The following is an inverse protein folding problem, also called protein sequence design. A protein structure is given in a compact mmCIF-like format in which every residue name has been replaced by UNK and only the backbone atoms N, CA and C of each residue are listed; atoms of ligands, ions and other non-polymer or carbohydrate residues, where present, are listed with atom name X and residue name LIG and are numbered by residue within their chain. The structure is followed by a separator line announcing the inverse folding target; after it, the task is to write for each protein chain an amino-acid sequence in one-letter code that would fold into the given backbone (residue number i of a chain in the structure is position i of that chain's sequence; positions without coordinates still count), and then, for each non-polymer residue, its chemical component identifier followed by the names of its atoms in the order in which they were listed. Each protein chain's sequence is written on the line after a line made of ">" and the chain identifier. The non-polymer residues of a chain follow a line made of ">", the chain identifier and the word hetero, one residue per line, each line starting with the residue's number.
data_IF_608043076666
#
_entry.id   IF_608043076666
#
_cell.length_a   1.000
_cell.length_b   1.000
_cell.length_c   1.000
_cell.angle_alpha   90.00
_cell.angle_beta   90.00
_cell.angle_gamma   90.00
#
_symmetry.space_group_name_H-M   'P 1'
#
loop_
_entity.id
_entity.type
_entity.pdbx_description
1 polymer ?
#
# COMPACT_ATOMS: atom_id res chain seq x y z
N UNK A 1 -14.28 40.11 49.72
CA UNK A 1 -12.36 39.64 49.70
C UNK A 1 -12.58 39.46 51.34
N UNK A 2 -11.30 38.66 51.34
CA UNK A 2 -10.07 38.86 50.57
C UNK A 2 -9.80 37.52 49.72
N UNK A 3 -9.87 36.84 48.70
CA UNK A 3 -8.13 37.66 47.94
C UNK A 3 -6.74 36.50 48.94
N UNK A 4 -6.04 36.49 48.29
CA UNK A 4 -5.03 36.02 46.81
C UNK A 4 -4.92 34.65 47.03
N UNK A 5 -4.21 33.48 45.68
CA UNK A 5 -3.67 34.16 44.66
C UNK A 5 -3.68 32.72 43.96
N UNK A 6 -3.54 33.11 42.74
CA UNK A 6 -2.73 31.77 41.73
C UNK A 6 -1.59 32.08 41.39
N UNK A 7 -0.93 30.93 41.20
CA UNK A 7 0.53 30.82 40.60
C UNK A 7 0.30 30.13 40.14
N UNK A 8 0.77 29.59 38.67
CA UNK A 8 1.17 28.79 37.94
C UNK A 8 2.17 27.95 38.09
N UNK A 9 2.48 26.68 38.08
CA UNK A 9 3.78 26.16 37.65
C UNK A 9 3.46 25.51 36.62
N UNK A 10 4.12 26.18 35.44
CA UNK A 10 4.98 25.72 34.05
C UNK A 10 5.51 24.17 34.32
N UNK A 11 4.71 22.94 33.91
CA UNK A 11 5.54 21.33 33.49
C UNK A 11 6.05 21.49 32.52
N UNK A 12 7.36 21.81 32.37
CA UNK A 12 8.80 21.43 31.65
C UNK A 12 8.57 19.81 31.48
N UNK A 13 8.08 19.44 30.23
CA UNK A 13 8.33 18.10 30.01
C UNK A 13 10.05 18.13 29.46
N UNK A 14 10.66 17.97 30.25
CA UNK A 14 11.93 17.19 30.14
C UNK A 14 12.13 15.82 29.78
N UNK A 15 12.05 15.65 28.51
CA UNK A 15 12.10 14.12 27.71
C UNK A 15 13.51 13.78 28.00
N UNK A 16 14.06 13.47 28.93
CA UNK A 16 15.04 12.15 28.80
C UNK A 16 15.22 10.96 28.49
N UNK A 17 14.89 10.68 27.23
CA UNK A 17 15.16 9.35 26.66
C UNK A 17 16.18 8.73 26.55
N UNK A 18 16.54 7.96 27.23
CA UNK A 18 17.83 7.11 27.91
C UNK A 18 17.05 5.78 26.68
N UNK A 19 17.78 5.27 25.69
CA UNK A 19 17.48 4.54 24.91
C UNK A 19 17.91 3.00 25.59
N UNK A 20 16.97 2.32 26.24
CA UNK A 20 16.98 0.90 26.53
C UNK A 20 17.76 0.34 25.15
N UNK A 21 18.50 -1.03 25.97
CA UNK A 21 19.41 -1.62 24.34
C UNK A 21 18.83 -2.64 23.75
N UNK A 22 19.37 -2.24 22.64
CA UNK A 22 19.60 -3.15 21.46
C UNK A 22 20.22 -4.81 21.71
N UNK A 23 19.26 -5.80 21.98
CA UNK A 23 19.81 -7.01 21.94
C UNK A 23 20.53 -7.34 20.83
N UNK A 24 21.68 -7.26 20.27
CA UNK A 24 22.40 -7.82 19.05
C UNK A 24 22.95 -9.31 19.41
N UNK A 25 22.26 -10.29 19.02
CA UNK A 25 22.38 -11.62 19.02
C UNK A 25 24.45 -11.99 18.36
N UNK A 26 25.57 -11.84 19.18
CA UNK A 26 26.42 -12.03 18.77
C UNK A 26 26.81 -13.23 18.52
N UNK A 27 26.80 -14.04 16.99
CA UNK A 27 27.46 -15.24 17.12
C UNK A 27 28.49 -15.46 17.42
N UNK A 28 28.75 -16.47 18.20
CA UNK A 28 29.88 -16.97 19.01
C UNK A 28 30.55 -18.10 18.37
N UNK A 29 31.60 -17.69 16.92
CA UNK A 29 32.04 -18.19 16.17
C UNK A 29 33.12 -18.98 16.83
N UNK A 30 33.21 -20.94 17.36
CA UNK A 30 34.05 -21.24 18.33
C UNK A 30 35.00 -21.43 16.32
N UNK A 31 36.30 -21.94 16.10
CA UNK A 31 37.10 -22.06 15.68
C UNK A 31 38.04 -22.19 16.75
N UNK A 32 39.22 -23.52 16.63
CA UNK A 32 39.92 -24.12 17.05
C UNK A 32 41.33 -23.62 16.02
N UNK A 33 42.75 -24.10 16.85
CA UNK A 33 44.02 -24.11 16.13
C UNK A 33 44.72 -22.43 15.49
N UNK A 34 45.74 -22.39 16.57
CA UNK A 34 47.16 -22.02 16.28
C UNK A 34 47.84 -21.29 15.06
N UNK A 35 48.70 -20.59 16.08
CA UNK A 35 49.66 -20.01 15.08
C UNK A 35 50.03 -18.74 14.51
N UNK A 36 51.13 -18.22 14.84
CA UNK A 36 52.00 -16.92 14.80
C UNK A 36 52.49 -16.69 13.80
N UNK A 37 53.11 -15.70 13.75
CA UNK A 37 53.71 -14.81 12.46
C UNK A 37 52.70 -13.93 11.29
N UNK A 38 53.46 -13.19 11.15
CA UNK A 38 54.37 -12.00 11.12
C UNK A 38 54.38 -11.23 9.95
N UNK A 39 54.63 -10.06 10.09
CA UNK A 39 55.17 -8.81 9.03
C UNK A 39 54.77 -8.80 7.77
N UNK A 40 54.70 -7.66 7.56
CA UNK A 40 54.95 -6.90 5.92
C UNK A 40 54.12 -7.10 4.78
N UNK A 41 54.12 -5.61 5.05
CA UNK A 41 53.70 -4.82 3.54
C UNK A 41 53.84 -5.12 1.82
N UNK A 42 53.14 -5.06 1.00
CA UNK A 42 53.48 -4.62 -0.13
C UNK A 42 52.36 -4.42 -1.29
N UNK A 43 52.43 -2.92 -1.79
CA UNK A 43 51.63 -2.34 -2.58
C UNK A 43 51.44 -3.37 -4.16
N UNK A 44 50.47 -3.20 -4.54
CA UNK A 44 50.75 -3.32 -5.96
C UNK A 44 49.00 -2.86 -6.48
N UNK A 45 49.62 -1.95 -7.40
CA UNK A 45 48.79 -1.36 -8.60
C UNK A 45 48.49 -1.95 -10.29
N UNK A 46 46.87 -1.40 -10.19
CA UNK A 46 46.70 -1.68 -11.32
C UNK A 46 47.02 -2.85 -12.59
N UNK A 47 46.05 -3.06 -13.19
CA UNK A 47 45.63 -3.16 -15.02
C UNK A 47 44.47 -3.85 -15.21
N UNK A 48 43.62 -3.17 -15.99
CA UNK A 48 42.92 -3.44 -17.54
C UNK A 48 43.39 -4.46 -17.96
N UNK A 49 43.04 -5.07 -19.12
CA UNK A 49 42.56 -4.38 -20.15
C UNK A 49 41.70 -5.74 -20.97
N UNK A 50 40.39 -4.63 -22.05
CA UNK A 50 40.34 -5.15 -23.15
C UNK A 50 39.41 -6.43 -23.62
N UNK A 51 38.31 -6.37 -23.96
CA UNK A 51 37.82 -6.43 -25.73
C UNK A 51 38.27 -7.34 -26.51
N UNK A 52 37.13 -8.14 -27.41
CA UNK A 52 37.25 -9.34 -27.80
C UNK A 52 36.47 -10.07 -28.68
N UNK A 53 35.55 -9.78 -29.53
CA UNK A 53 34.42 -10.00 -30.71
C UNK A 53 34.22 -11.82 -30.67
N UNK A 54 33.67 -12.04 -31.06
CA UNK A 54 32.83 -12.71 -32.15
C UNK A 54 31.15 -13.17 -32.26
N UNK A 55 30.92 -13.39 -33.33
CA UNK A 55 29.40 -13.64 -33.96
C UNK A 55 29.16 -15.15 -33.96
N UNK A 56 27.64 -15.35 -33.95
CA UNK A 56 26.83 -16.23 -34.92
C UNK A 56 25.52 -15.61 -34.66
N UNK A 57 25.18 -15.27 -35.68
CA UNK A 57 23.58 -14.97 -36.41
C UNK A 57 23.42 -16.25 -36.91
N UNK A 58 22.48 -17.14 -36.95
CA UNK A 58 21.86 -17.90 -37.93
C UNK A 58 20.80 -17.28 -38.82
N UNK A 59 20.64 -17.18 -40.24
CA UNK A 59 20.02 -16.59 -40.77
C UNK A 59 19.27 -17.72 -41.67
N UNK A 60 17.77 -17.96 -42.03
CA UNK A 60 16.84 -18.67 -42.36
C UNK A 60 16.74 -17.71 -43.78
N UNK A 61 16.73 -17.57 -44.84
CA UNK A 61 16.59 -16.97 -45.93
C UNK A 61 15.52 -17.45 -46.74
N UNK A 62 14.18 -17.03 -47.54
CA UNK A 62 13.56 -17.67 -48.44
C UNK A 62 12.87 -16.34 -49.06
N UNK A 63 13.05 -15.87 -50.25
CA UNK A 63 13.43 -14.65 -50.76
C UNK A 63 12.09 -15.10 -52.05
N UNK A 64 11.43 -13.13 -52.81
CA UNK A 64 10.20 -13.38 -53.02
C UNK A 64 10.11 -13.00 -54.83
N UNK A 65 8.68 -13.34 -55.45
CA UNK A 65 8.11 -12.91 -56.65
C UNK A 65 7.03 -14.04 -57.25
N UNK A 66 6.25 -13.74 -58.02
CA UNK A 66 6.27 -12.00 -58.56
C UNK A 66 4.69 -11.72 -58.96
N UNK A 67 4.89 -10.18 -59.82
CA UNK A 67 3.55 -9.52 -59.78
C UNK A 67 2.81 -10.42 -60.96
N UNK A 68 1.46 -10.02 -60.82
CA UNK A 68 0.27 -9.95 -62.13
C UNK A 68 -0.58 -9.21 -61.85
N UNK A 69 -1.32 -8.85 -62.86
CA UNK A 69 -2.28 -7.28 -62.90
C UNK A 69 -3.37 -8.08 -63.19
N UNK A 70 -4.43 -6.78 -63.17
CA UNK A 70 -5.62 -6.19 -63.97
C UNK A 70 -6.89 -7.61 -64.04
N UNK A 71 -8.11 -6.71 -63.81
CA UNK A 71 -9.03 -7.31 -64.26
C UNK A 71 -10.34 -6.78 -63.77
N UNK A 72 -11.26 -5.80 -64.85
CA UNK A 72 -12.14 -5.35 -64.76
C UNK A 72 -13.62 -6.11 -65.60
N UNK A 73 -14.89 -5.84 -64.74
CA UNK A 73 -16.24 -6.12 -65.10
C UNK A 73 -16.89 -6.52 -64.02
N UNK A 74 -18.53 -5.85 -64.26
CA UNK A 74 -19.51 -5.15 -64.50
C UNK A 74 -20.96 -5.49 -64.47
N UNK A 75 -21.40 -4.23 -63.88
CA UNK A 75 -22.44 -3.86 -63.35
C UNK A 75 -24.25 -5.07 -63.13
N UNK A 76 -25.24 -4.68 -62.32
CA UNK A 76 -25.71 -3.27 -62.14
C UNK A 76 -26.11 -3.14 -61.26
N UNK A 77 -26.32 -1.93 -60.39
CA UNK A 77 -27.54 -0.51 -60.69
C UNK A 77 -28.66 -0.69 -60.13
N UNK A 78 -28.89 -0.03 -58.99
CA UNK A 78 -29.97 0.54 -58.77
C UNK A 78 -30.07 1.99 -58.03
N UNK A 79 -30.81 2.93 -58.88
CA UNK A 79 -30.85 4.45 -59.16
C UNK A 79 -31.83 4.70 -57.70
N UNK A 80 -31.56 5.78 -57.40
CA UNK A 80 -32.48 7.10 -57.12
C UNK A 80 -31.71 8.10 -56.69
N UNK A 81 -31.95 8.87 -57.80
CA UNK A 81 -31.95 10.62 -58.08
C UNK A 81 -32.29 11.49 -57.14
N UNK A 82 -31.43 12.24 -56.73
CA UNK A 82 -31.66 13.58 -56.65
C UNK A 82 -30.64 14.58 -57.00
N UNK A 83 -30.41 15.38 -58.18
CA UNK A 83 -29.63 16.22 -58.65
C UNK A 83 -30.04 17.41 -58.25
N UNK A 84 -29.15 18.50 -57.58
CA UNK A 84 -29.13 19.49 -58.08
C UNK A 84 -27.30 19.99 -58.27
N UNK A 85 -26.89 20.84 -59.10
CA UNK A 85 -25.78 20.96 -59.89
C UNK A 85 -25.25 21.96 -59.21
N UNK A 86 -23.60 21.99 -59.41
CA UNK A 86 -22.81 23.14 -59.45
C UNK A 86 -22.73 24.44 -59.37
N UNK A 87 -22.08 24.71 -58.39
CA UNK A 87 -20.49 25.80 -59.11
C UNK A 87 -19.70 26.01 -58.14
N UNK A 88 -18.60 25.98 -59.25
CA UNK A 88 -16.86 26.09 -58.94
C UNK A 88 -16.30 27.32 -58.77
N UNK A 89 -16.43 27.71 -57.62
CA UNK A 89 -15.21 29.15 -57.54
C UNK A 89 -14.16 28.60 -56.97
N UNK A 90 -12.91 28.52 -57.49
CA UNK A 90 -11.93 28.81 -56.61
C UNK A 90 -10.95 29.89 -56.16
N UNK A 91 -10.87 29.53 -54.83
CA UNK A 91 -10.28 30.72 -54.13
C UNK A 91 -9.42 30.10 -53.48
N UNK A 92 -8.27 30.38 -54.06
CA UNK A 92 -6.99 30.32 -53.03
C UNK A 92 -6.63 30.79 -52.39
N UNK A 93 -6.63 30.63 -51.17
CA UNK A 93 -6.49 30.99 -49.82
C UNK A 93 -5.37 30.40 -48.64
N UNK A 94 -4.55 30.31 -48.58
CA UNK A 94 -3.47 29.78 -47.73
C UNK A 94 -4.03 29.43 -46.59
N UNK A 95 -3.51 27.82 -46.44
CA UNK A 95 -4.11 27.07 -44.98
C UNK A 95 -2.52 26.68 -44.74
N UNK A 96 -2.38 28.16 -43.54
CA UNK A 96 -1.38 28.09 -42.37
C UNK A 96 -2.25 27.56 -41.23
N UNK A 97 -2.62 25.91 -41.34
CA UNK A 97 -3.38 25.34 -40.76
C UNK A 97 -2.92 25.40 -39.25
N UNK A 98 -3.29 26.27 -38.74
CA UNK A 98 -2.72 26.30 -37.23
C UNK A 98 -3.86 25.27 -36.24
N UNK A 99 -3.14 23.63 -36.09
CA UNK A 99 -3.30 23.08 -35.25
C UNK A 99 -3.37 23.55 -34.35
N UNK A 100 -4.24 24.32 -33.67
CA UNK A 100 -4.13 24.63 -31.75
C UNK A 100 -5.17 23.15 -31.32
N UNK A 101 -3.96 21.89 -30.86
CA UNK A 101 -4.57 21.12 -30.88
C UNK A 101 -5.30 21.42 -29.17
N UNK A 102 -6.67 21.39 -28.99
CA UNK A 102 -7.72 21.99 -27.59
C UNK A 102 -7.18 20.52 -26.94
N UNK A 103 -6.08 20.51 -25.94
CA UNK A 103 -6.14 19.35 -25.20
C UNK A 103 -7.21 19.77 -24.32
N UNK A 104 -7.70 18.35 -24.09
CA UNK A 104 -9.17 18.29 -23.35
C UNK A 104 -8.51 19.41 -22.43
N UNK A 105 -9.83 19.81 -21.67
CA UNK A 105 -9.36 21.03 -20.80
C UNK A 105 -9.79 20.22 -19.38
N UNK A 106 -10.20 19.34 -19.19
CA UNK A 106 -10.12 18.42 -17.72
C UNK A 106 -8.72 17.56 -17.45
N UNK A 107 -8.14 18.21 -16.47
CA UNK A 107 -7.21 17.41 -16.04
C UNK A 107 -7.27 15.73 -15.63
N UNK A 108 -6.27 14.95 -16.15
CA UNK A 108 -6.63 13.20 -16.18
C UNK A 108 -5.07 13.04 -15.00
N UNK A 109 -5.94 11.75 -14.39
CA UNK A 109 -4.50 11.57 -13.01
C UNK A 109 -4.72 10.37 -13.16
N UNK A 110 -3.56 10.04 -12.93
CA UNK A 110 -2.67 8.09 -12.61
C UNK A 110 -2.87 7.75 -11.60
N UNK A 111 -3.33 6.60 -11.20
CA UNK A 111 -3.45 6.11 -9.87
C UNK A 111 -2.33 4.92 -9.65
N UNK A 112 -1.18 4.99 -9.21
CA UNK A 112 0.17 3.68 -9.51
C UNK A 112 0.24 2.71 -8.03
N UNK A 113 -0.80 1.98 -8.36
CA UNK A 113 -1.27 0.58 -7.47
C UNK A 113 -2.42 0.51 -7.16
N UNK A 114 -2.91 -1.39 -6.98
CA UNK A 114 -4.25 -1.79 -6.70
C UNK A 114 -4.22 -2.25 -5.90
N UNK A 115 -3.29 -1.74 -4.45
CA UNK A 115 -3.40 -2.52 -3.03
C UNK A 115 -4.85 -1.60 -2.77
N UNK A 116 -4.66 -1.68 -1.33
CA UNK A 116 -5.74 -1.00 -0.27
C UNK A 116 -5.61 0.25 -0.92
N UNK A 117 -4.52 1.19 -0.46
CA UNK A 117 -3.83 2.72 -0.62
C UNK A 117 -4.66 3.12 -1.97
N UNK A 118 -3.87 1.99 -2.76
CA UNK A 118 -4.22 2.54 -4.22
C UNK A 118 -5.78 2.78 -4.37
N UNK A 119 -6.56 2.08 -3.89
CA UNK A 119 -7.38 1.30 -4.64
C UNK A 119 -8.88 2.71 -3.65
N UNK A 120 -8.15 3.14 -2.71
CA UNK A 120 -9.00 3.82 -1.90
C UNK A 120 -8.42 5.86 -1.95
N UNK A 121 -7.41 5.51 -2.54
CA UNK A 121 -6.80 7.23 -3.16
C UNK A 121 -7.59 7.48 -4.63
N UNK A 122 -8.07 5.82 -5.22
CA UNK A 122 -8.85 6.38 -6.70
C UNK A 122 -9.95 6.49 -6.31
N UNK A 123 -11.09 5.94 -5.35
CA UNK A 123 -12.22 5.94 -5.26
C UNK A 123 -12.48 7.62 -4.60
N UNK A 124 -11.79 7.76 -3.68
CA UNK A 124 -11.71 9.12 -3.01
C UNK A 124 -11.35 10.27 -4.23
N UNK A 125 -10.67 9.92 -4.82
CA UNK A 125 -10.70 11.11 -6.24
C UNK A 125 -11.74 11.44 -7.17
N UNK A 126 -12.42 10.20 -7.36
CA UNK A 126 -14.09 10.54 -7.91
C UNK A 126 -14.61 11.27 -7.51
N UNK A 127 -14.62 10.57 -6.19
CA UNK A 127 -15.97 11.47 -5.34
C UNK A 127 -15.10 13.34 -5.14
N UNK A 128 -13.93 13.42 -4.75
CA UNK A 128 -13.63 14.74 -4.83
C UNK A 128 -13.81 15.54 -6.00
N UNK A 129 -13.30 14.97 -7.04
CA UNK A 129 -13.02 15.61 -8.44
C UNK A 129 -13.92 14.91 -9.61
N UNK A 130 -15.35 15.27 -9.83
CA UNK A 130 -16.47 14.25 -9.91
C UNK A 130 -16.05 14.89 -11.76
N UNK A 131 -16.23 13.59 -12.94
CA UNK A 131 -16.06 13.93 -14.03
C UNK A 131 -14.31 14.07 -14.49
N UNK A 132 -13.22 14.30 -13.57
CA UNK A 132 -12.11 13.73 -13.84
C UNK A 132 -11.80 12.34 -14.29
N UNK A 133 -10.99 12.00 -15.39
CA UNK A 133 -10.77 11.09 -15.88
C UNK A 133 -9.38 10.56 -14.74
N UNK A 134 -9.92 9.16 -13.93
CA UNK A 134 -9.08 8.48 -13.13
C UNK A 134 -8.61 7.28 -13.65
N UNK A 135 -7.49 7.00 -13.87
CA UNK A 135 -7.37 5.55 -14.58
C UNK A 135 -6.33 4.74 -13.60
N UNK A 136 -6.39 3.68 -13.08
CA UNK A 136 -5.70 3.22 -11.72
C UNK A 136 -4.41 1.68 -12.67
N UNK A 137 -3.63 1.97 -12.51
CA UNK A 137 -1.91 1.16 -13.33
C UNK A 137 -1.73 0.15 -12.06
N UNK A 138 -1.44 -1.13 -12.27
CA UNK A 138 -0.42 -2.14 -11.58
C UNK A 138 -0.37 -3.00 -12.41
N UNK A 139 0.74 -3.59 -11.68
CA UNK A 139 1.25 -5.06 -12.38
C UNK A 139 0.98 -6.27 -11.49
N UNK A 140 -0.10 -5.75 -10.23
CA UNK A 140 -0.70 -7.06 -9.63
C UNK A 140 -2.12 -6.15 -9.07
N UNK A 141 -3.05 -7.40 -8.68
CA UNK A 141 -4.39 -7.50 -8.37
C UNK A 141 -4.98 -7.95 -7.23
N UNK A 142 -5.95 -7.66 -6.64
CA UNK A 142 -6.75 -8.48 -5.52
C UNK A 142 -5.42 -9.30 -4.54
N UNK A 143 -5.87 -10.64 -4.87
CA UNK A 143 -4.94 -11.53 -4.34
C UNK A 143 -3.62 -11.65 -4.38
N UNK A 144 -3.04 -10.95 -5.50
CA UNK A 144 -1.67 -10.85 -5.83
C UNK A 144 -0.88 -9.85 -5.06
N UNK A 145 -1.63 -8.76 -4.54
CA UNK A 145 -0.99 -7.75 -3.37
C UNK A 145 -1.12 -8.21 -2.31
N UNK A 146 -0.15 -7.44 -1.55
CA UNK A 146 0.69 -7.41 -0.10
C UNK A 146 -0.85 -7.36 0.49
N UNK A 147 -1.84 -6.58 -0.14
CA UNK A 147 -3.08 -6.53 1.52
C UNK A 147 -3.57 -7.60 1.57
N UNK A 148 -4.25 -8.62 0.37
CA UNK A 148 -4.81 -9.75 0.03
C UNK A 148 -3.98 -10.30 1.48
N UNK A 149 -3.01 -10.51 1.81
CA UNK A 149 -2.73 -11.34 3.21
C UNK A 149 -2.22 -10.78 4.09
N UNK A 150 -2.89 -9.34 4.33
CA UNK A 150 -3.31 -8.93 5.73
C UNK A 150 -4.30 -9.06 6.68
N UNK A 151 -3.84 -9.32 7.87
CA UNK A 151 -4.61 -9.35 8.89
C UNK A 151 -6.20 -8.40 9.15
N UNK A 152 -6.10 -7.10 9.06
CA UNK A 152 -6.78 -6.58 8.30
C UNK A 152 -7.41 -5.09 9.38
N UNK A 153 -7.11 -5.93 11.08
CA UNK A 153 -7.80 -5.42 12.11
C UNK A 153 -7.46 -3.42 12.31
N UNK A 154 -8.03 -3.10 12.55
CA UNK A 154 -7.84 -1.64 12.89
C UNK A 154 -7.18 -1.57 14.74
N UNK A 155 -5.69 -1.62 14.50
CA UNK A 155 -5.14 -1.02 15.91
C UNK A 155 -3.71 -0.41 14.96
N UNK A 156 -3.57 0.62 15.52
CA UNK A 156 -2.25 1.63 15.71
C UNK A 156 -0.98 0.98 16.15
N UNK A 157 0.15 0.74 15.75
CA UNK A 157 1.24 0.57 16.90
C UNK A 157 1.44 1.54 16.98
N UNK A 158 2.76 2.03 17.93
CA UNK A 158 2.90 2.98 18.72
C UNK A 158 4.07 3.94 17.87
N UNK A 159 4.66 2.97 17.23
CA UNK A 159 5.79 3.21 16.20
C UNK A 159 5.32 3.68 14.43
N UNK A 160 3.65 4.13 14.47
CA UNK A 160 2.79 4.34 13.21
C UNK A 160 3.06 5.76 12.80
N UNK A 161 3.99 6.33 12.36
CA UNK A 161 4.24 7.96 12.52
C UNK A 161 3.52 8.52 11.14
N UNK A 162 2.85 9.95 10.89
CA UNK A 162 3.23 10.72 9.85
C UNK A 162 4.36 11.70 9.65
N UNK A 163 4.22 12.68 9.82
CA UNK A 163 5.27 13.92 8.92
C UNK A 163 5.04 14.83 10.65
N UNK A 164 3.76 14.70 11.38
CA UNK A 164 3.57 14.83 12.80
C UNK A 164 2.98 14.57 13.37
N UNK A 165 2.63 14.69 14.90
CA UNK A 165 1.97 14.02 15.63
C UNK A 165 0.16 14.20 15.90
N UNK A 166 -0.32 15.35 14.54
CA UNK A 166 -1.36 16.05 14.34
C UNK A 166 -1.97 15.21 13.10
N UNK A 167 -0.88 15.35 12.45
CA UNK A 167 -1.29 14.42 11.35
C UNK A 167 -1.43 13.39 11.31
N UNK A 168 -0.66 12.24 12.05
CA UNK A 168 -0.71 11.12 12.38
C UNK A 168 -2.21 10.59 13.31
N UNK A 169 -2.58 11.71 14.43
CA UNK A 169 -3.60 11.49 14.85
C UNK A 169 -4.72 11.82 14.00
N UNK A 170 -4.98 12.60 12.39
CA UNK A 170 -5.74 12.91 11.86
C UNK A 170 -6.03 11.63 11.03
N UNK A 171 -4.91 11.24 10.27
CA UNK A 171 -5.02 10.27 9.83
C UNK A 171 -5.66 8.65 10.56
N UNK A 172 -5.35 8.57 11.92
CA UNK A 172 -5.94 7.62 12.31
C UNK A 172 -7.71 7.98 12.68
N UNK A 173 -7.94 8.74 13.07
CA UNK A 173 -9.19 9.10 13.00
C UNK A 173 -10.04 9.44 11.45
N UNK A 174 -9.48 9.98 10.60
CA UNK A 174 -10.31 10.16 9.53
C UNK A 174 -10.46 8.34 9.18
N UNK A 175 -9.81 7.61 9.17
CA UNK A 175 -9.82 5.82 8.81
C UNK A 175 -10.98 5.31 9.76
N UNK A 176 -10.45 5.73 10.92
CA UNK A 176 -11.74 4.68 12.05
C UNK A 176 -12.99 5.40 11.29
N UNK A 177 -13.19 7.07 10.55
CA UNK A 177 -14.24 7.50 10.63
C UNK A 177 -14.67 6.63 9.04
N UNK A 178 -13.86 6.67 8.22
CA UNK A 178 -14.01 6.49 6.96
C UNK A 178 -15.01 4.45 7.18
N UNK A 179 -14.10 3.98 7.79
CA UNK A 179 -14.99 2.39 8.44
C UNK A 179 -16.30 2.01 9.12
N UNK A 180 -15.90 2.89 9.99
CA UNK A 180 -17.51 3.27 10.75
C UNK A 180 -18.43 3.75 9.29
N UNK A 181 -18.39 4.60 8.57
CA UNK A 181 -19.18 5.07 7.45
C UNK A 181 -19.81 3.70 6.45
N UNK A 182 -18.56 2.87 6.81
CA UNK A 182 -18.83 2.19 5.66
C UNK A 182 -19.61 0.66 6.17
N UNK A 183 -19.33 0.59 8.10
CA UNK A 183 -20.15 -0.30 8.77
C UNK A 183 -21.41 0.26 8.57
N UNK A 184 -21.88 1.40 8.20
CA UNK A 184 -23.29 2.07 8.71
C UNK A 184 -24.13 1.76 7.64
N UNK A 185 -23.02 2.01 5.94
CA UNK A 185 -24.00 2.01 5.14
C UNK A 185 -23.91 0.76 3.41
N UNK A 186 -23.15 -0.22 3.85
CA UNK A 186 -22.74 -1.30 3.46
C UNK A 186 -22.99 -2.24 4.19
N UNK A 187 -23.40 -4.01 3.55
CA UNK A 187 -23.22 -5.07 3.53
C UNK A 187 -21.71 -5.55 4.30
N UNK A 188 -21.73 -6.30 5.09
CA UNK A 188 -20.22 -7.07 5.93
C UNK A 188 -19.91 -7.78 4.76
N UNK A 189 -20.64 -8.50 4.19
CA UNK A 189 -19.72 -9.83 3.81
C UNK A 189 -19.82 -9.13 2.20
N UNK A 190 -20.21 -8.13 1.22
CA UNK A 190 -19.68 -7.21 0.61
C UNK A 190 -18.47 -6.17 0.34
N UNK A 191 -18.48 -5.68 1.36
CA UNK A 191 -17.52 -4.86 1.87
C UNK A 191 -16.45 -5.39 2.35
N UNK A 192 -16.61 -6.58 3.25
CA UNK A 192 -15.33 -6.62 4.13
C UNK A 192 -14.50 -6.45 5.38
N UNK A 193 -15.97 -4.98 5.69
CA UNK A 193 -15.85 -4.51 7.02
C UNK A 193 -16.78 -5.01 8.25
N UNK A 194 -16.05 -5.14 9.26
CA UNK A 194 -17.04 -5.60 10.25
C UNK A 194 -16.07 -5.66 11.65
N UNK A 195 -17.45 -5.20 12.59
CA UNK A 195 -16.72 -4.68 13.95
C UNK A 195 -16.63 -6.31 14.43
N UNK A 196 -15.32 -6.14 15.18
CA UNK A 196 -14.82 -7.49 15.92
C UNK A 196 -14.72 -6.90 17.46
N UNK A 197 -14.69 -7.59 18.78
CA UNK A 197 -14.12 -7.80 20.18
C UNK A 197 -13.29 -8.18 20.58
N UNK A 198 -12.24 -8.01 21.45
CA UNK A 198 -11.38 -9.32 21.86
C UNK A 198 -10.15 -8.56 22.69
N UNK A 199 -9.37 -8.95 22.82
CA UNK A 199 -8.57 -9.38 24.04
C UNK A 199 -7.18 -9.30 23.96
N UNK A 200 -6.36 -7.97 24.38
CA UNK A 200 -4.73 -7.71 24.13
C UNK A 200 -4.46 -8.28 25.58
N UNK A 201 -3.41 -9.46 25.86
CA UNK A 201 -3.07 -10.23 26.93
C UNK A 201 -1.31 -9.50 27.00
N UNK A 202 -0.96 -9.43 28.41
CA UNK A 202 1.05 -9.49 28.33
C UNK A 202 0.42 -10.41 29.92
N UNK A 203 2.10 -11.63 30.17
CA UNK A 203 3.01 -11.47 30.85
C UNK A 203 3.52 -10.66 31.69
N UNK A 204 4.16 -10.12 30.79
CA UNK A 204 5.23 -9.43 31.13
C UNK A 204 4.90 -8.41 31.69
N UNK A 205 4.39 -7.20 30.91
CA UNK A 205 4.68 -5.92 31.33
C UNK A 205 3.14 -5.00 31.17
N UNK A 206 2.60 -4.10 32.25
CA UNK A 206 0.82 -3.32 31.38
C UNK A 206 1.12 -2.37 30.76
N UNK A 207 2.73 -2.04 30.31
CA UNK A 207 2.13 -0.76 28.85
C UNK A 207 2.60 -1.62 27.77
N UNK A 208 2.32 -2.80 27.81
CA UNK A 208 1.68 -3.77 26.21
C UNK A 208 0.74 -3.32 25.94
N UNK A 209 0.00 -3.71 27.29
CA UNK A 209 -1.26 -3.89 26.90
C UNK A 209 -2.26 -2.38 26.75
N UNK A 210 -1.78 -1.37 26.96
CA UNK A 210 -2.11 -0.25 26.67
C UNK A 210 -1.92 0.56 25.72
N UNK A 211 -2.68 1.02 25.16
CA UNK A 211 -2.64 2.46 23.40
C UNK A 211 -3.33 3.24 23.67
N UNK A 212 -2.81 4.87 23.63
CA UNK A 212 -3.49 5.73 24.20
C UNK A 212 -3.92 6.20 22.42
N UNK A 213 -3.65 5.65 21.32
CA UNK A 213 -4.54 6.03 20.15
C UNK A 213 -5.57 5.40 20.15
N UNK A 214 -5.43 3.96 20.67
CA UNK A 214 -6.93 3.09 21.08
C UNK A 214 -8.12 3.79 21.55
N UNK A 215 -7.56 4.27 23.24
CA UNK A 215 -8.32 4.94 24.42
C UNK A 215 -8.93 5.84 23.62
N UNK A 216 -8.10 7.16 22.39
CA UNK A 216 -8.79 7.82 22.38
C UNK A 216 -9.90 7.78 21.10
N UNK A 217 -9.92 6.85 20.49
CA UNK A 217 -10.82 6.21 19.05
C UNK A 217 -11.45 5.26 19.21
N UNK A 218 -11.43 4.04 20.08
CA UNK A 218 -12.59 3.58 20.40
C UNK A 218 -13.66 3.63 22.19
N UNK A 219 -14.72 3.68 21.40
CA UNK A 219 -15.77 3.32 22.47
C UNK A 219 -16.07 2.32 23.36
N UNK A 220 -15.46 1.43 23.06
CA UNK A 220 -15.49 0.49 24.08
C UNK A 220 -14.06 -0.16 23.87
N UNK A 221 -13.25 0.56 25.11
CA UNK A 221 -11.48 0.03 25.78
C UNK A 221 -11.65 0.30 26.88
N UNK A 222 -11.48 -0.89 27.60
CA UNK A 222 -11.35 -1.36 28.87
C UNK A 222 -10.41 -1.83 29.17
N UNK A 223 -9.62 -1.56 30.58
CA UNK A 223 -8.80 -2.80 31.34
C UNK A 223 -9.86 -4.46 31.29
N UNK A 224 -8.87 -5.33 31.42
CA UNK A 224 -9.88 -6.60 31.55
C UNK A 224 -9.63 -6.66 33.35
N UNK A 225 -11.18 -7.51 33.41
CA UNK A 225 -11.39 -8.06 35.06
C UNK A 225 -10.52 -8.81 35.20
N UNK A 226 -10.61 -9.02 36.50
CA UNK A 226 -9.65 -10.09 37.28
C UNK A 226 -9.90 -11.40 36.56
N UNK A 227 -11.55 -12.08 36.62
CA UNK A 227 -11.90 -12.96 36.04
C UNK A 227 -11.63 -13.04 35.06
N UNK A 228 -11.88 -11.90 33.96
CA UNK A 228 -11.17 -12.48 32.57
C UNK A 228 -9.74 -12.84 32.41
N UNK A 229 -9.27 -12.24 33.31
CA UNK A 229 -7.41 -12.64 33.37
C UNK A 229 -6.99 -13.94 33.75
N UNK A 230 -8.05 -14.11 35.10
CA UNK A 230 -7.85 -15.34 35.58
C UNK A 230 -8.34 -16.45 34.55
N UNK A 231 -9.38 -16.43 34.04
CA UNK A 231 -10.05 -17.72 32.92
C UNK A 231 -9.04 -17.62 31.80
N UNK A 232 -8.06 -16.18 31.62
CA UNK A 232 -7.16 -17.01 30.13
C UNK A 232 -5.88 -16.73 30.84
N UNK A 233 -5.47 -17.01 31.61
CA UNK A 233 -4.11 -17.05 32.68
C UNK A 233 -3.19 -15.65 32.42
N UNK A 234 -3.68 -14.83 32.41
CA UNK A 234 -2.60 -13.58 32.01
C UNK A 234 -2.71 -12.41 33.25
N UNK A 235 -1.12 -11.78 32.84
CA UNK A 235 -1.39 -11.09 34.25
C UNK A 235 -1.91 -9.17 33.90
N UNK A 236 -1.54 -8.86 32.56
CA UNK A 236 -2.31 -7.83 31.90
C UNK A 236 -3.23 -7.76 30.88
N UNK A 237 -4.12 -7.01 30.51
CA UNK A 237 -4.99 -7.37 29.28
C UNK A 237 -6.23 -6.36 29.67
N UNK A 238 -6.17 -5.81 27.45
CA UNK A 238 -7.46 -4.91 27.70
C UNK A 238 -8.19 -5.53 26.86
N UNK A 239 -9.15 -5.20 27.16
CA UNK A 239 -10.93 -5.58 26.34
C UNK A 239 -10.98 -4.21 25.16
N UNK A 240 -11.29 -4.57 23.97
CA UNK A 240 -11.82 -3.46 23.21
C UNK A 240 -12.52 -3.92 21.90
N UNK A 241 -13.49 -3.46 21.27
CA UNK A 241 -14.08 -3.28 20.36
C UNK A 241 -13.54 -2.31 19.35
N UNK A 242 -13.26 -3.46 17.89
CA UNK A 242 -12.41 -2.27 16.98
C UNK A 242 -12.97 -2.52 15.98
N UNK A 243 -12.57 -2.04 14.48
CA UNK A 243 -12.83 -2.46 13.24
C UNK A 243 -12.12 -3.60 12.85
N UNK A 244 -12.54 -4.80 11.78
CA UNK A 244 -11.59 -5.34 11.14
C UNK A 244 -11.76 -5.37 9.38
N UNK A 245 -11.35 -5.19 8.79
CA UNK A 245 -10.92 -5.08 7.13
C UNK A 245 -10.22 -6.05 6.60
N UNK A 246 -11.41 -7.02 5.58
CA UNK A 246 -10.54 -8.27 5.40
C UNK A 246 -11.06 -7.60 3.78
N UNK A 247 -9.21 -7.34 3.17
CA UNK A 247 -8.82 -7.55 1.55
C UNK A 247 -9.15 -7.97 0.60
N UNK A 248 -9.54 -9.43 0.84
CA UNK A 248 -9.96 -10.62 0.23
C UNK A 248 -11.29 -9.96 -0.09
N UNK A 249 -11.90 -9.16 0.39
CA UNK A 249 -13.55 -8.65 0.24
C UNK A 249 -13.66 -7.20 -0.26
N UNK A 250 -12.58 -6.29 0.50
CA UNK A 250 -12.62 -4.85 0.80
C UNK A 250 -12.09 -4.84 -0.69
N UNK A 251 -10.82 -5.45 -1.44
CA UNK A 251 -10.61 -5.21 -2.86
C UNK A 251 -11.36 -5.58 -4.26
N UNK A 252 -12.05 -6.23 -4.13
CA UNK A 252 -12.67 -6.59 -4.96
C UNK A 252 -14.51 -5.27 -5.11
N UNK A 253 -14.58 -4.93 -3.29
CA UNK A 253 -15.63 -4.15 -3.66
C UNK A 253 -14.97 -2.45 -4.11
N UNK A 254 -13.52 -2.08 -3.81
CA UNK A 254 -13.34 -0.76 -4.22
C UNK A 254 -13.16 -0.88 -5.70
N UNK A 255 -12.84 -1.82 -6.28
CA UNK A 255 -12.88 -1.89 -7.79
C UNK A 255 -13.86 -2.00 -8.67
N UNK A 256 -14.94 -2.89 -7.82
CA UNK A 256 -15.92 -2.37 -8.82
C UNK A 256 -16.94 -1.50 -8.07
N UNK A 257 -16.34 -0.65 -7.21
CA UNK A 257 -16.81 1.05 -6.71
C UNK A 257 -16.41 1.52 -7.85
N UNK A 258 -14.62 1.43 -8.16
CA UNK A 258 -14.18 2.60 -8.68
C UNK A 258 -14.70 2.15 -10.19
N UNK A 259 -14.87 1.35 -10.94
CA UNK A 259 -15.29 0.89 -12.09
C UNK A 259 -17.08 1.18 -12.84
N UNK A 260 -17.31 1.01 -11.81
CA UNK A 260 -19.01 1.06 -12.18
C UNK A 260 -19.60 3.00 -11.86
N UNK A 261 -18.02 3.61 -11.13
CA UNK A 261 -18.37 5.33 -11.58
C UNK A 261 -17.18 5.67 -12.88
N UNK A 262 -16.90 4.45 -13.52
CA UNK A 262 -16.41 5.16 -14.88
C UNK A 262 -15.01 5.48 -15.00
N UNK A 263 -13.85 4.58 -13.54
CA UNK A 263 -12.93 4.53 -13.34
C UNK A 263 -12.02 3.46 -14.18
N UNK A 264 -11.37 3.56 -14.73
CA UNK A 264 -10.27 2.96 -15.82
C UNK A 264 -9.06 2.07 -14.97
N UNK A 265 -9.47 0.72 -15.01
CA UNK A 265 -7.83 -0.47 -14.65
C UNK A 265 -7.34 -0.60 -15.51
N UNK A 266 -6.11 -0.29 -15.36
CA UNK A 266 -4.54 -0.93 -16.62
C UNK A 266 -3.88 -2.21 -15.78
N UNK A 267 -3.55 -3.18 -16.41
CA UNK A 267 -2.89 -4.10 -15.71
C UNK A 267 -1.59 -3.47 -16.64
N UNK A 268 -0.11 -3.32 -15.87
CA UNK A 268 0.54 -2.56 -16.38
C UNK A 268 1.53 -2.47 -15.37
N UNK A 269 2.60 -3.22 -15.94
CA UNK A 269 3.95 -2.82 -14.82
C UNK A 269 4.84 -1.38 -15.13
N UNK A 270 4.83 -0.80 -14.91
CA UNK A 270 5.84 0.85 -14.74
C UNK A 270 7.68 0.58 -14.31
N UNK A 271 8.20 0.75 -15.49
CA UNK A 271 9.55 0.44 -14.86
C UNK A 271 9.88 1.78 -14.07
N UNK A 272 9.29 3.34 -14.75
CA UNK A 272 9.70 4.26 -14.31
C UNK A 272 8.43 4.97 -14.35
N UNK A 273 8.35 6.24 -13.29
CA UNK A 273 6.96 7.20 -13.41
C UNK A 273 7.28 7.95 -14.81
N UNK A 274 8.37 8.44 -15.21
CA UNK A 274 8.48 8.82 -16.23
C UNK A 274 7.52 8.81 -17.39
N UNK A 275 7.14 6.98 -17.50
CA UNK A 275 5.98 6.89 -18.02
C UNK A 275 4.52 6.84 -18.22
N UNK A 276 4.47 7.88 -17.50
CA UNK A 276 3.76 8.73 -17.20
C UNK A 276 3.42 10.32 -17.62
N UNK A 277 4.59 10.54 -17.72
CA UNK A 277 5.05 12.32 -18.39
C UNK A 277 4.41 12.36 -19.61
N UNK A 278 3.62 13.33 -19.60
CA UNK A 278 2.83 13.91 -21.02
C UNK A 278 1.83 12.97 -21.11
N UNK A 279 1.36 11.66 -20.77
CA UNK A 279 0.09 11.25 -20.57
C UNK A 279 -1.18 11.78 -19.76
N UNK A 280 -0.49 11.74 -18.53
CA UNK A 280 -1.47 12.22 -17.73
C UNK A 280 -0.72 13.49 -16.61
N UNK A 281 -1.67 14.64 -16.16
CA UNK A 281 -1.16 15.88 -15.51
C UNK A 281 -1.01 15.70 -14.23
N UNK A 282 -1.21 14.57 -13.35
CA UNK A 282 -0.89 14.15 -11.86
C UNK A 282 -0.78 12.62 -11.61
N UNK A 283 0.05 12.10 -11.27
CA UNK A 283 0.06 10.41 -11.04
C UNK A 283 0.51 10.65 -9.22
N UNK A 284 -0.71 9.56 -8.44
CA UNK A 284 -0.58 9.22 -7.12
C UNK A 284 0.04 8.06 -7.15
N UNK A 285 1.55 8.24 -6.74
CA UNK A 285 2.19 7.06 -6.05
C UNK A 285 1.65 6.36 -5.04
N UNK A 286 0.96 5.29 -5.30
CA UNK A 286 0.56 4.40 -4.07
C UNK A 286 1.33 2.98 -4.19
N UNK A 287 2.07 2.97 -4.65
CA UNK A 287 3.07 1.52 -5.00
C UNK A 287 3.63 1.14 -4.06
N UNK A 288 3.04 1.01 -2.89
CA UNK A 288 3.84 0.60 -1.32
C UNK A 288 5.24 0.42 -1.76
N UNK A 289 5.93 -1.53 -1.72
CA UNK A 289 7.06 -1.77 -1.70
C UNK A 289 7.56 -1.23 -3.15
N UNK A 290 6.99 -1.06 -4.22
CA UNK A 290 7.79 -0.49 -5.54
C UNK A 290 7.89 0.97 -5.58
N UNK A 291 7.79 2.05 -4.51
CA UNK A 291 8.46 2.86 -4.32
C UNK A 291 9.66 3.16 -4.44
N UNK A 292 10.56 2.01 -3.61
CA UNK A 292 11.74 1.96 -3.73
C UNK A 292 12.41 1.88 -4.85
N UNK A 293 11.77 0.94 -5.97
CA UNK A 293 12.32 1.32 -7.43
C UNK A 293 12.19 2.38 -8.46
N UNK A 294 10.50 2.52 -8.23
CA UNK A 294 9.75 3.42 -8.84
C UNK A 294 10.68 5.04 -8.31
N UNK A 295 11.52 5.24 -7.64
CA UNK A 295 11.16 6.73 -6.53
C UNK A 295 12.83 6.37 -6.40
N UNK A 296 13.19 5.52 -6.10
CA UNK A 296 14.73 5.33 -5.60
C UNK A 296 14.67 5.92 -3.91
N UNK A 297 13.51 5.73 -3.42
CA UNK A 297 13.44 5.56 -2.06
C UNK A 297 13.79 4.32 -1.15
N UNK A 298 15.43 4.48 -0.84
CA UNK A 298 15.82 3.61 -0.19
C UNK A 298 15.62 3.63 1.22
N UNK A 299 14.80 4.38 1.83
CA UNK A 299 14.05 4.20 3.35
C UNK A 299 12.94 3.14 3.30
N UNK A 300 12.03 3.07 2.19
CA UNK A 300 11.30 1.64 1.70
C UNK A 300 11.85 0.90 2.15
N UNK A 301 12.00 -0.01 3.22
CA UNK A 301 12.90 -1.27 3.69
C UNK A 301 11.12 -2.83 3.60
N UNK A 302 11.52 -4.18 2.99
CA UNK A 302 10.08 -4.97 4.05
C UNK A 302 10.22 -5.67 5.41
N UNK A 303 9.34 -5.25 5.87
CA UNK A 303 8.91 -6.16 6.94
C UNK A 303 8.84 -7.65 6.47
N UNK A 304 9.20 -8.59 6.42
CA UNK A 304 8.32 -9.50 5.95
C UNK A 304 7.67 -10.41 7.33
N UNK A 305 6.51 -10.75 7.03
CA UNK A 305 5.34 -11.38 7.80
C UNK A 305 4.73 -12.45 7.40
N UNK A 306 4.68 -13.58 8.06
CA UNK A 306 4.34 -14.71 7.77
C UNK A 306 3.09 -15.17 8.64
N UNK A 307 2.12 -15.47 8.15
CA UNK A 307 0.61 -16.47 8.76
C UNK A 307 0.70 -17.36 8.07
N UNK A 308 -0.42 -17.94 9.17
CA UNK A 308 -1.85 -19.05 8.55
C UNK A 308 -3.07 -18.20 8.52
N UNK A 309 -3.59 -19.10 7.42
CA UNK A 309 -4.95 -18.78 7.45
C UNK A 309 -5.62 -20.27 7.89
N UNK A 310 -6.46 -20.29 8.61
CA UNK A 310 -6.87 -21.27 9.36
C UNK A 310 -8.65 -21.44 9.63
N UNK A 311 -9.61 -22.46 9.33
CA UNK A 311 -10.95 -22.27 9.43
C UNK A 311 -11.00 -22.70 10.94
N UNK A 312 -11.71 -22.44 11.77
CA UNK A 312 -11.66 -22.04 13.28
C UNK A 312 -13.41 -21.94 13.68
N UNK A 313 -14.11 -21.37 12.63
CA UNK A 313 -15.32 -21.38 13.28
C UNK A 313 -15.90 -20.52 14.35
N UNK A 314 -15.85 -21.37 15.49
CA UNK A 314 -15.97 -20.99 17.20
C UNK A 314 -15.08 -20.23 17.72
N UNK A 315 -14.09 -19.68 16.89
CA UNK A 315 -13.41 -18.13 17.83
C UNK A 315 -13.85 -16.84 17.49
N UNK A 316 -14.65 -16.00 18.09
CA UNK A 316 -15.18 -14.92 17.56
C UNK A 316 -14.81 -13.78 17.78
N UNK A 317 -13.75 -13.73 18.78
CA UNK A 317 -13.14 -12.73 19.60
C UNK A 317 -11.83 -12.78 18.75
N UNK A 318 -11.22 -11.70 18.99
CA UNK A 318 -9.42 -11.55 18.18
C UNK A 318 -8.84 -11.52 19.68
N UNK A 319 -7.24 -12.17 19.71
CA UNK A 319 -6.46 -12.21 20.17
C UNK A 319 -5.50 -12.20 20.13
N UNK A 320 -4.31 -10.59 20.92
CA UNK A 320 -3.50 -10.57 21.08
C UNK A 320 -2.50 -11.08 22.07
N UNK A 321 -1.36 -11.38 22.03
CA UNK A 321 -0.82 -11.63 22.99
C UNK A 321 0.62 -11.04 22.59
N UNK A 322 1.02 -10.41 23.74
CA UNK A 322 2.68 -9.83 23.81
C UNK A 322 2.65 -8.46 22.40
N UNK A 323 4.23 -8.75 21.49
CA UNK A 323 3.93 -7.85 20.43
C UNK A 323 3.37 -8.63 18.95
N UNK A 324 3.69 -9.92 19.02
CA UNK A 324 3.89 -10.97 17.87
C UNK A 324 2.87 -11.71 17.46
N UNK A 325 1.91 -12.00 18.27
CA UNK A 325 1.41 -12.75 18.30
C UNK A 325 -0.10 -12.46 18.19
N UNK A 326 -0.82 -12.72 17.62
CA UNK A 326 -2.16 -12.35 17.10
C UNK A 326 -2.95 -13.52 16.52
N UNK A 327 -4.46 -13.90 16.51
CA UNK A 327 -5.69 -14.49 16.42
C UNK A 327 -6.42 -13.57 15.88
N UNK A 328 -6.87 -13.15 14.53
CA UNK A 328 -8.03 -12.67 14.40
C UNK A 328 -8.74 -13.13 13.70
N UNK A 329 -10.07 -13.21 14.11
CA UNK A 329 -11.21 -13.77 13.04
C UNK A 329 -11.67 -13.23 11.98
N UNK A 330 -11.44 -13.51 10.54
CA UNK A 330 -11.89 -13.21 9.62
C UNK A 330 -13.31 -13.43 8.97
N UNK A 331 -13.60 -13.30 8.00
CA UNK A 331 -15.67 -13.43 7.64
C UNK A 331 -15.69 -14.88 7.75
N UNK A 332 -14.37 -15.59 7.08
CA UNK A 332 -14.59 -16.80 6.55
C UNK A 332 -13.35 -17.87 7.36
N UNK A 333 -12.45 -16.96 7.59
CA UNK A 333 -10.88 -17.37 7.91
C UNK A 333 -10.80 -17.15 9.35
N UNK A 334 -9.76 -17.39 10.44
CA UNK A 334 -8.73 -17.09 11.10
C UNK A 334 -7.57 -17.23 10.48
N UNK A 335 -7.13 -15.10 11.14
CA UNK A 335 -5.55 -15.21 10.59
C UNK A 335 -4.75 -15.73 11.92
N UNK A 336 -3.96 -16.03 11.83
CA UNK A 336 -2.81 -17.00 12.52
C UNK A 336 -1.53 -16.41 12.21
N UNK A 337 -1.40 -15.00 13.26
CA UNK A 337 -0.21 -14.66 13.33
C UNK A 337 1.00 -14.08 14.34
N UNK A 338 1.92 -13.69 14.10
CA UNK A 338 2.86 -13.73 13.07
C UNK A 338 4.34 -13.34 13.32
N UNK A 339 5.18 -12.76 12.24
CA UNK A 339 6.92 -12.42 11.99
C UNK A 339 6.63 -11.54 11.64
N UNK A 340 7.73 -10.72 12.61
CA UNK A 340 7.78 -9.41 11.70
C UNK A 340 10.05 -9.76 11.78
N UNK A 341 10.05 -9.38 10.49
CA UNK A 341 11.56 -9.68 10.10
C UNK A 341 12.27 -8.78 9.11
N UNK A 342 12.66 -7.82 9.46
CA UNK A 342 13.43 -6.55 8.40
C UNK A 342 14.12 -7.07 7.43
N UNK A 343 14.37 -6.26 6.61
CA UNK A 343 15.16 -6.41 5.74
C UNK A 343 15.25 -7.68 5.04
N UNK A 344 13.75 -8.19 5.00
CA UNK A 344 14.29 -9.95 4.42
C UNK A 344 13.20 -9.76 3.36
N UNK A 345 13.93 -9.77 2.18
CA UNK A 345 13.43 -10.17 1.04
C UNK A 345 12.61 -11.95 0.41
N UNK A 346 12.72 -12.64 1.17
CA UNK A 346 12.02 -13.83 0.87
C UNK A 346 10.50 -14.10 0.85
N UNK A 347 10.01 -14.28 0.02
CA UNK A 347 8.52 -15.04 -0.35
C UNK A 347 8.01 -16.34 -0.06
N UNK A 348 9.22 -16.77 0.43
CA UNK A 348 8.55 -18.05 0.70
C UNK A 348 8.04 -18.59 2.19
N UNK A 349 7.33 -19.44 1.98
CA UNK A 349 7.55 -20.00 3.74
C UNK A 349 8.56 -20.27 4.34
N UNK A 350 9.00 -20.05 5.34
CA UNK A 350 9.56 -20.51 6.20
C UNK A 350 8.78 -21.73 7.54
N UNK A 351 9.27 -22.93 7.53
CA UNK A 351 8.92 -24.32 8.44
C UNK A 351 9.66 -23.75 9.91
N UNK A 352 10.15 -23.13 10.08
CA UNK A 352 10.46 -22.67 11.32
C UNK A 352 9.58 -21.64 12.27
N UNK A 353 9.42 -20.36 11.48
CA UNK A 353 8.13 -19.47 11.10
C UNK A 353 6.74 -19.98 11.70
N UNK A 354 6.53 -20.74 10.31
CA UNK A 354 5.15 -21.90 10.83
C UNK A 354 5.04 -22.53 12.07
N UNK A 355 5.86 -23.37 12.21
CA UNK A 355 6.04 -24.00 13.69
C UNK A 355 5.64 -23.07 14.49
N UNK A 356 6.48 -21.98 14.93
CA UNK A 356 6.69 -21.43 15.84
C UNK A 356 5.18 -20.38 16.07
N UNK A 357 4.61 -19.96 14.81
CA UNK A 357 3.47 -18.95 14.71
C UNK A 357 2.26 -20.18 15.66
N UNK A 358 2.60 -21.68 15.06
CA UNK A 358 1.52 -22.39 15.13
C UNK A 358 1.63 -22.62 17.03
N UNK A 359 2.76 -22.80 17.23
CA UNK A 359 3.19 -23.19 18.81
C UNK A 359 2.53 -21.80 19.37
N UNK A 360 2.67 -20.32 19.35
CA UNK A 360 2.29 -19.91 20.33
C UNK A 360 1.25 -19.67 20.24
N UNK A 361 0.06 -19.78 19.17
CA UNK A 361 -1.39 -19.57 18.62
C UNK A 361 -1.88 -20.60 19.99
N UNK A 362 -1.76 -21.70 18.99
CA UNK A 362 -2.19 -23.08 20.27
C UNK A 362 -2.21 -23.30 21.96
N UNK A 363 -0.79 -22.13 21.86
CA UNK A 363 -1.17 -22.10 23.36
C UNK A 363 -1.93 -21.00 24.37
N UNK A 364 -2.08 -19.98 23.14
CA UNK A 364 -3.07 -19.04 23.96
C UNK A 364 -4.75 -19.95 23.82
N UNK A 365 -4.94 -20.88 22.62
CA UNK A 365 -6.31 -20.91 22.26
C UNK A 365 -5.87 -22.28 22.02
N UNK A 366 -5.99 -23.28 22.61
CA UNK A 366 -6.02 -24.84 22.84
C UNK A 366 -7.06 -25.43 21.62
N UNK A 367 -8.58 -24.71 21.27
CA UNK A 367 -8.92 -25.41 20.73
C UNK A 367 -8.52 -25.29 18.87
N UNK A 368 -7.52 -24.29 18.65
CA UNK A 368 -6.80 -24.63 17.43
C UNK A 368 -6.31 -25.42 16.83
N UNK A 369 -5.90 -26.62 17.88
CA UNK A 369 -5.57 -27.73 17.41
C UNK A 369 -6.68 -28.41 16.41
N UNK A 370 -7.96 -28.38 16.72
CA UNK A 370 -8.53 -28.75 16.04
C UNK A 370 -9.22 -28.24 14.76
N UNK A 371 -8.44 -27.25 14.16
CA UNK A 371 -8.67 -26.03 13.09
C UNK A 371 -8.01 -26.58 12.43
N UNK A 372 -8.49 -26.49 11.06
CA UNK A 372 -8.03 -27.05 9.52
C UNK A 372 -7.40 -25.84 9.06
N UNK A 373 -5.95 -25.86 8.38
CA UNK A 373 -4.82 -25.13 7.75
C UNK A 373 -5.19 -25.01 6.47
N UNK A 374 -5.80 -23.82 5.75
CA UNK A 374 -6.42 -23.70 4.84
C UNK A 374 -5.05 -23.22 3.96
N UNK A 375 -4.29 -22.20 4.34
CA UNK A 375 -3.42 -21.34 3.67
C UNK A 375 -2.40 -21.11 4.61
N UNK A 376 -0.71 -21.06 4.49
CA UNK A 376 -0.43 -20.32 4.80
C UNK A 376 0.32 -18.75 3.68
N UNK A 377 0.93 -17.50 4.05
CA UNK A 377 1.09 -16.61 3.52
C UNK A 377 2.19 -15.58 3.59
N UNK A 378 3.38 -15.26 3.23
CA UNK A 378 3.97 -14.53 3.03
C UNK A 378 4.11 -13.52 2.31
N UNK A 379 4.18 -11.98 2.83
CA UNK A 379 4.07 -10.73 2.56
C UNK A 379 4.72 -10.10 2.99
N UNK A 380 5.65 -9.01 2.30
CA UNK A 380 6.41 -7.44 2.49
C UNK A 380 5.77 -6.65 2.89
N UNK A 381 5.94 -5.76 4.27
CA UNK A 381 4.94 -4.82 4.77
C UNK A 381 6.22 -3.54 4.12
N UNK A 382 5.66 -2.83 3.27
CA UNK A 382 6.58 -1.74 3.11
C UNK A 382 6.65 -0.70 3.86
N UNK A 383 7.76 -0.94 5.00
CA UNK A 383 7.58 0.26 5.84
C UNK A 383 9.05 0.76 5.36
N UNK A 384 8.68 2.27 6.34
CA UNK A 384 8.87 3.44 5.95
C UNK A 384 8.90 3.94 7.35
N UNK A 385 10.30 4.70 8.09
CA UNK A 385 10.17 5.66 9.08
C UNK A 385 8.76 6.39 9.65
N UNK A 386 8.69 7.14 8.50
CA UNK A 386 7.34 7.74 8.08
C UNK A 386 6.67 7.68 6.80
N UNK A 387 5.34 7.21 7.15
CA UNK A 387 4.58 7.56 5.40
C UNK A 387 4.43 8.68 4.94
N UNK A 388 5.22 8.51 4.04
CA UNK A 388 5.34 9.84 2.71
C UNK A 388 3.95 9.81 1.93
N UNK A 389 3.29 11.08 2.32
CA UNK A 389 2.21 11.82 1.77
C UNK A 389 2.71 12.86 1.75
N UNK A 390 2.55 13.35 0.31
CA UNK A 390 3.70 14.92 -0.62
C UNK A 390 3.54 14.73 -1.44
N UNK A 391 3.38 16.10 -2.10
CA UNK A 391 3.12 16.62 -3.39
C UNK A 391 4.97 16.76 -4.23
N UNK A 392 5.39 16.50 -5.10
CA UNK A 392 5.92 16.62 -5.84
C UNK A 392 6.56 16.85 -7.36
N UNK A 393 6.85 17.63 -7.77
CA UNK A 393 7.26 18.02 -9.07
C UNK A 393 8.07 17.39 -9.10
N UNK A 394 8.37 16.08 -10.02
CA UNK A 394 9.42 15.60 -10.26
C UNK A 394 9.99 16.31 -12.03
N UNK A 395 10.98 15.90 -12.15
CA UNK A 395 11.72 15.96 -13.69
C UNK A 395 12.49 15.45 -13.91
N UNK A 396 12.06 14.53 -15.13
CA UNK A 396 12.76 13.07 -15.43
C UNK A 396 14.15 13.97 -16.50
N UNK A 397 14.92 12.29 -16.71
CA UNK A 397 16.34 12.88 -17.83
C UNK A 397 15.66 13.12 -18.93
N UNK A 398 14.40 13.13 -20.01
CA UNK A 398 14.18 13.44 -21.00
C UNK A 398 13.97 15.12 -20.55
N UNK A 399 13.79 15.90 -19.67
CA UNK A 399 13.39 16.86 -19.04
C UNK A 399 12.00 17.10 -19.05
N UNK A 400 11.34 15.66 -19.34
CA UNK A 400 9.58 15.83 -18.79
C UNK A 400 9.65 16.21 -17.29
N UNK A 401 8.24 16.86 -17.40
CA UNK A 401 7.67 16.66 -16.01
C UNK A 401 6.86 16.59 -15.97
N UNK A 402 6.59 15.67 -14.24
CA UNK A 402 5.49 14.80 -13.74
C UNK A 402 5.17 15.83 -12.29
N UNK A 403 3.72 16.05 -12.52
CA UNK A 403 3.59 16.02 -10.68
C UNK A 403 3.01 15.16 -9.86
N UNK A 404 3.66 14.61 -8.92
CA UNK A 404 3.50 13.21 -8.56
C UNK A 404 3.18 13.53 -7.04
N UNK A 405 1.74 13.17 -6.31
CA UNK A 405 1.85 12.69 -5.34
C UNK A 405 1.75 11.70 -4.57
N UNK A 406 2.79 11.68 -3.41
CA UNK A 406 3.35 10.21 -3.18
C UNK A 406 2.26 9.92 -1.90
N UNK A 407 1.59 8.19 -1.98
CA UNK A 407 1.01 7.98 -0.69
C UNK A 407 1.45 6.34 -0.50
N UNK A 408 2.77 6.22 0.28
CA UNK A 408 3.42 4.73 0.60
C UNK A 408 4.10 5.13 2.21
N UNK A 409 4.62 3.60 2.14
CA UNK A 409 5.49 3.26 3.11
C UNK A 409 4.93 3.18 4.94
N UNK A 410 3.23 2.87 4.37
CA UNK A 410 2.49 2.23 5.75
C UNK A 410 3.14 1.04 6.60
N UNK A 411 3.87 0.59 6.25
CA UNK A 411 4.44 -0.72 6.60
C UNK A 411 3.08 -1.71 6.86
N UNK A 412 3.16 -2.27 8.54
CA UNK A 412 1.87 -3.17 8.93
C UNK A 412 0.78 -2.57 9.04
N UNK A 413 0.48 -1.43 8.75
CA UNK A 413 -0.44 -0.43 8.90
C UNK A 413 -1.57 0.17 8.13
N UNK A 414 -0.82 -0.54 6.59
CA UNK A 414 -1.55 -0.09 5.29
C UNK A 414 -3.14 -0.12 5.04
N UNK A 415 -3.81 -1.36 5.61
CA UNK A 415 -5.03 -1.19 5.34
C UNK A 415 -5.94 -0.43 6.62
N UNK A 416 -5.32 -0.15 8.10
CA UNK A 416 -6.27 0.84 8.73
C UNK A 416 -6.00 1.98 8.03
N UNK A 417 -4.94 2.73 8.07
CA UNK A 417 -4.52 3.57 7.66
C UNK A 417 -4.78 4.63 6.00
N UNK A 418 -5.40 3.29 5.25
CA UNK A 418 -5.66 3.76 4.14
C UNK A 418 -6.57 4.78 3.46
N UNK A 419 -7.49 5.07 4.45
CA UNK A 419 -8.28 5.95 4.25
C UNK A 419 -7.83 7.13 4.67
N UNK A 420 -7.29 7.51 5.61
CA UNK A 420 -6.40 8.91 6.05
C UNK A 420 -5.61 9.30 5.89
N UNK A 421 -4.69 8.60 5.13
CA UNK A 421 -3.54 8.93 4.30
C UNK A 421 -3.92 9.06 2.77
N UNK A 422 -5.31 8.42 2.24
CA UNK A 422 -5.72 9.05 1.04
C UNK A 422 -6.78 10.17 0.83
N UNK A 423 -7.34 10.16 1.92
CA UNK A 423 -8.01 11.83 2.37
C UNK A 423 -7.30 13.03 2.01
N UNK A 424 -6.02 12.83 2.85
CA UNK A 424 -4.75 13.87 2.59
C UNK A 424 -3.82 13.91 1.37
N UNK A 425 -3.66 12.59 0.50
CA UNK A 425 -3.86 12.62 -1.26
C UNK A 425 -4.18 13.59 -2.09
N UNK A 426 -5.44 13.06 -1.74
CA UNK A 426 -6.44 13.58 -2.35
C UNK A 426 -6.55 15.21 -2.24
N UNK A 427 -6.70 15.63 -1.57
CA UNK A 427 -6.43 17.43 -0.56
C UNK A 427 -5.93 17.83 -1.77
N UNK A 428 -4.33 17.12 -1.62
CA UNK A 428 -3.10 17.57 -2.49
C UNK A 428 -2.92 17.76 -3.80
N UNK A 429 -3.70 17.01 -4.05
CA UNK A 429 -4.40 17.02 -5.81
C UNK A 429 -5.30 18.07 -5.58
N UNK A 430 -6.46 18.25 -5.42
CA UNK A 430 -7.19 19.06 -5.08
C UNK A 430 -6.43 20.46 -5.04
N UNK A 431 -5.93 20.60 -4.47
CA UNK A 431 -5.31 22.06 -4.21
C UNK A 431 -4.37 22.28 -5.05
N UNK A 432 -3.74 21.50 -5.69
CA UNK A 432 -2.69 22.00 -6.95
C UNK A 432 -3.83 22.11 -8.16
N UNK A 433 -4.78 21.31 -8.54
CA UNK A 433 -5.45 21.51 -9.86
C UNK A 433 -6.18 23.00 -9.53
N UNK A 434 -6.29 23.04 -8.52
CA UNK A 434 -7.39 24.56 -8.41
C UNK A 434 -6.05 25.68 -8.52
N UNK A 435 -4.64 25.47 -7.64
CA UNK A 435 -3.77 26.43 -7.71
C UNK A 435 -3.51 26.48 -9.63
N UNK A 436 -3.78 25.35 -9.83
CA UNK A 436 -3.46 25.44 -11.67
C UNK A 436 -4.25 26.64 -12.49
N UNK A 437 -5.23 26.09 -12.06
CA UNK A 437 -6.46 26.77 -12.57
C UNK A 437 -6.58 28.59 -12.92
N UNK A 438 -6.37 28.82 -11.13
CA UNK A 438 -6.04 30.26 -10.93
C UNK A 438 -5.02 31.31 -11.30
N UNK A 439 -4.08 30.29 -12.04
CA UNK A 439 -2.38 30.63 -12.91
C UNK A 439 -3.23 31.07 -14.38
N UNK A 440 -3.80 30.37 -14.91
CA UNK A 440 -4.80 30.42 -16.70
C UNK A 440 -5.29 31.42 -16.44
#
# INVERSE_FOLDING_TARGET
>A
MPKLGIRGQKLELTSVYKAGPCYCYRRRLRQTSKQQEGSQSTNVEFAKPRAGRRNAAVALGLEPGPHGSCGESDVPALVCGCCVVWCHRRNSRNWHDQQVTHKNTMPSIAVVGAGVVGLTTATLLQDALPGTPVTLLADKFLQDTTSDGAAGIYRPGLQFQGPSPEVTRRWLEDSYKYFKDILHSGEPEVTGVKTVSGFHFSSQYSNIVFNPFLKMILEEYRPCTQDELDFYGYKYGTFMTTILTECRRFLPYLTEKFKSRGGVVLERRLQSLEELAGDFDVACNCSGFGARDLCGDLSVTPIRGQVFKVRAPWVKHFYYVDYDTYILPGFDLLTLGGTRQFDSYSSEVCRHDAAAIWERCTQVLPSLRNGEVVRQWVGWRPYRPSVRVERETMTFPSKKTLEVVHNYGHGGYGVMTAPGTSINAVKLVVDYLASRKAKL
#
